data_IF_536953181901
#
_entry.id   IF_536953181901
#
_cell.length_a   1.000
_cell.length_b   1.000
_cell.length_c   1.000
_cell.angle_alpha   90.00
_cell.angle_beta   90.00
_cell.angle_gamma   90.00
#
_symmetry.space_group_name_H-M   'P 1'
#
loop_
_entity.id
_entity.type
_entity.pdbx_description
1 polymer ?
#
# COMPACT_ATOMS: atom_id res chain seq x y z
N UNK A 1 39.96 4.61 -36.25
CA UNK A 1 38.64 4.00 -36.20
C UNK A 1 37.87 4.03 -34.88
N UNK A 2 36.33 4.48 -34.92
CA UNK A 2 36.02 4.86 -33.57
C UNK A 2 35.44 3.62 -33.33
N UNK A 3 35.64 3.08 -31.74
CA UNK A 3 35.11 1.91 -31.23
C UNK A 3 33.60 2.64 -31.24
N UNK A 4 32.59 1.99 -31.72
CA UNK A 4 31.33 2.65 -31.05
C UNK A 4 31.06 1.18 -30.10
N UNK A 5 31.23 1.38 -28.67
CA UNK A 5 30.93 0.84 -27.69
C UNK A 5 29.35 0.26 -27.95
N UNK A 6 28.76 -1.17 -28.18
CA UNK A 6 27.49 -1.25 -28.16
C UNK A 6 26.61 -0.52 -26.72
N UNK A 7 25.69 0.59 -27.46
CA UNK A 7 24.90 1.27 -26.19
C UNK A 7 24.45 -0.36 -25.59
N UNK A 8 24.87 -0.19 -24.66
CA UNK A 8 23.85 -1.11 -23.61
C UNK A 8 22.22 -0.47 -23.43
N UNK A 9 21.57 -1.40 -24.52
CA UNK A 9 20.02 -1.23 -24.72
C UNK A 9 20.04 -0.86 -22.94
N UNK A 10 18.99 0.15 -22.72
CA UNK A 10 18.53 0.34 -21.25
C UNK A 10 17.13 -0.63 -21.37
N UNK A 11 17.40 -1.70 -20.53
CA UNK A 11 16.46 -2.56 -20.12
C UNK A 11 14.91 -1.68 -20.08
N UNK A 12 13.93 -1.64 -20.75
CA UNK A 12 12.84 -0.34 -20.44
C UNK A 12 12.10 -1.37 -18.89
N UNK A 13 12.39 -0.62 -18.16
CA UNK A 13 11.25 -1.44 -17.34
C UNK A 13 10.12 -1.04 -17.40
N UNK A 14 8.99 -1.91 -17.85
CA UNK A 14 7.34 -1.68 -17.68
C UNK A 14 7.16 -1.83 -16.28
N UNK A 15 6.08 -0.81 -16.11
CA UNK A 15 5.55 -0.94 -15.06
C UNK A 15 3.81 -1.11 -15.58
N UNK A 16 3.09 -1.70 -14.66
CA UNK A 16 1.71 -1.91 -14.94
C UNK A 16 1.12 -1.64 -13.79
N UNK A 17 -0.19 -1.82 -13.54
CA UNK A 17 -0.85 -1.47 -12.57
C UNK A 17 -1.97 -1.94 -12.54
N UNK A 18 -2.96 -3.27 -12.24
CA UNK A 18 -4.37 -4.23 -12.45
C UNK A 18 -4.24 -4.45 -11.68
N UNK A 19 -6.08 -4.47 -11.39
CA UNK A 19 -6.38 -5.02 -9.75
C UNK A 19 -5.64 -5.15 -8.73
N UNK A 20 -5.23 -3.96 -8.85
CA UNK A 20 -4.59 -3.41 -6.97
C UNK A 20 -2.61 -4.37 -6.83
N UNK A 21 -3.02 -4.70 -7.95
CA UNK A 21 -0.87 -5.35 -8.50
C UNK A 21 0.00 -4.25 -9.38
N UNK A 22 1.12 -3.58 -8.78
CA UNK A 22 2.14 -3.08 -9.45
C UNK A 22 2.71 -4.13 -10.10
N UNK A 23 3.31 -3.93 -11.10
CA UNK A 23 4.05 -5.22 -12.23
C UNK A 23 5.06 -4.32 -12.11
N UNK A 24 6.42 -5.02 -12.02
CA UNK A 24 7.52 -4.31 -12.91
C UNK A 24 8.18 -5.43 -13.18
N UNK A 25 8.10 -5.36 -15.21
CA UNK A 25 8.84 -6.58 -15.77
C UNK A 25 10.03 -6.07 -16.45
N UNK A 26 11.13 -6.89 -16.13
CA UNK A 26 12.38 -6.89 -17.64
C UNK A 26 12.16 -7.97 -18.57
N UNK A 27 13.42 -8.11 -19.32
CA UNK A 27 13.58 -8.83 -20.46
C UNK A 27 13.17 -10.63 -19.93
N UNK A 28 13.78 -10.94 -18.55
CA UNK A 28 13.45 -12.26 -18.15
C UNK A 28 13.10 -12.41 -16.68
N UNK A 29 12.58 -11.64 -16.38
CA UNK A 29 11.50 -11.64 -15.17
C UNK A 29 10.81 -10.33 -14.85
N UNK A 30 9.35 -11.08 -13.88
CA UNK A 30 8.54 -9.90 -13.77
C UNK A 30 8.33 -9.87 -12.00
N UNK A 31 8.38 -9.10 -11.74
CA UNK A 31 7.94 -8.91 -9.84
C UNK A 31 6.29 -8.13 -9.99
N UNK A 32 5.65 -8.75 -9.38
CA UNK A 32 4.48 -7.98 -9.17
C UNK A 32 4.02 -8.18 -7.75
N UNK A 33 3.52 -6.42 -6.96
CA UNK A 33 3.72 -6.22 -5.73
C UNK A 33 2.39 -5.76 -5.54
N UNK A 34 1.70 -6.35 -4.42
CA UNK A 34 -0.23 -5.90 -4.28
C UNK A 34 0.09 -5.82 -3.16
N UNK A 35 0.07 -4.34 -2.77
CA UNK A 35 -0.51 -3.63 -1.34
C UNK A 35 -2.21 -3.81 -1.04
N UNK A 36 -2.81 -4.14 0.14
CA UNK A 36 -3.58 -4.25 0.59
C UNK A 36 -4.34 -2.89 1.05
N UNK A 37 -5.33 -2.94 0.40
CA UNK A 37 -6.49 -1.59 -0.05
C UNK A 37 -5.51 0.02 -0.80
N UNK A 38 -4.34 -0.38 -1.58
CA UNK A 38 -4.39 0.32 -2.78
C UNK A 38 -5.75 0.21 -3.67
N UNK A 39 -6.31 -0.33 -3.74
CA UNK A 39 -7.69 -0.63 -4.77
C UNK A 39 -8.69 0.09 -4.09
N UNK A 40 -8.75 0.85 -3.09
CA UNK A 40 -9.91 1.42 -2.34
C UNK A 40 -10.35 3.24 -3.20
N UNK A 41 -11.25 3.59 -3.37
CA UNK A 41 -11.58 4.37 -4.12
C UNK A 41 -12.03 5.76 -3.07
N UNK A 42 -11.80 5.35 -2.00
CA UNK A 42 -12.59 6.17 -1.27
C UNK A 42 -11.32 7.05 -0.14
N UNK A 43 -10.40 6.84 -0.08
CA UNK A 43 -9.04 7.76 0.23
C UNK A 43 -9.26 9.03 0.55
N UNK A 44 -9.62 9.71 -0.51
CA UNK A 44 -9.27 11.25 0.23
C UNK A 44 -11.10 11.62 0.41
N UNK A 45 -11.77 10.77 0.52
CA UNK A 45 -13.55 10.70 1.71
C UNK A 45 -12.53 10.33 2.65
N UNK A 46 -11.99 9.54 3.02
CA UNK A 46 -11.57 9.05 4.38
C UNK A 46 -11.32 10.25 4.89
N UNK A 47 -9.63 10.56 4.50
CA UNK A 47 -9.14 11.91 4.73
C UNK A 47 -10.08 13.28 5.28
N UNK A 48 -11.14 13.49 4.23
CA UNK A 48 -12.13 14.60 4.41
C UNK A 48 -12.73 14.67 5.37
N UNK A 49 -13.29 13.26 5.34
CA UNK A 49 -14.43 13.14 6.98
C UNK A 49 -13.46 13.56 8.32
N UNK A 50 -12.21 12.46 8.19
CA UNK A 50 -10.73 12.56 9.23
C UNK A 50 -10.79 14.30 9.94
N UNK A 51 -10.61 15.19 8.84
CA UNK A 51 -10.23 16.48 8.55
C UNK A 51 -11.68 17.00 9.40
N UNK A 52 -12.96 16.43 9.33
CA UNK A 52 -14.16 17.23 9.61
C UNK A 52 -14.62 16.61 10.92
N UNK A 53 -13.92 15.38 11.40
CA UNK A 53 -14.23 15.05 13.01
C UNK A 53 -14.21 15.99 13.80
N UNK A 54 -15.24 16.35 14.75
CA UNK A 54 -15.31 17.30 15.54
C UNK A 54 -15.18 16.33 17.20
N UNK A 55 -15.20 15.42 17.20
CA UNK A 55 -15.05 14.49 18.39
C UNK A 55 -14.33 12.87 18.11
N UNK A 56 -13.63 12.32 19.19
CA UNK A 56 -12.89 11.17 18.91
C UNK A 56 -14.18 9.87 18.53
N UNK A 57 -15.47 9.95 18.50
CA UNK A 57 -16.00 9.16 17.91
C UNK A 57 -16.83 9.41 16.57
N UNK A 58 -16.63 10.44 15.65
CA UNK A 58 -16.50 10.86 14.40
C UNK A 58 -15.48 10.59 13.83
N UNK A 59 -14.54 10.63 14.55
CA UNK A 59 -12.88 10.77 13.60
C UNK A 59 -12.50 9.19 13.84
N UNK A 60 -13.22 7.81 14.58
CA UNK A 60 -12.71 6.66 14.51
C UNK A 60 -14.24 6.26 13.54
N UNK A 61 -15.07 6.60 13.42
CA UNK A 61 -16.78 6.40 12.33
C UNK A 61 -15.85 6.71 11.07
N UNK A 62 -14.97 7.04 10.68
CA UNK A 62 -14.23 8.14 9.57
C UNK A 62 -12.77 6.67 9.59
N UNK A 63 -12.36 6.58 10.57
CA UNK A 63 -11.12 5.37 10.66
C UNK A 63 -11.37 4.37 9.93
N UNK A 64 -12.72 3.84 10.58
CA UNK A 64 -13.44 2.42 10.19
C UNK A 64 -13.61 2.11 8.76
N UNK A 65 -13.81 3.21 7.79
CA UNK A 65 -13.35 2.94 6.34
C UNK A 65 -12.53 2.60 5.38
N UNK A 66 -11.25 1.86 6.31
CA UNK A 66 -10.64 1.51 5.75
C UNK A 66 -10.03 2.01 4.46
N UNK A 67 -10.19 2.74 3.82
CA UNK A 67 -9.69 3.82 2.41
C UNK A 67 -8.25 3.87 2.26
N UNK A 68 -8.07 3.86 3.55
CA UNK A 68 -6.09 4.85 3.36
C UNK A 68 -5.92 3.85 3.92
N UNK A 69 -4.62 2.83 2.86
CA UNK A 69 -3.94 2.02 3.48
C UNK A 69 -3.03 2.30 4.40
N UNK A 70 -2.48 1.36 5.13
CA UNK A 70 -0.97 1.35 6.00
C UNK A 70 -0.71 2.72 6.76
N UNK A 71 -2.25 3.18 7.42
CA UNK A 71 -1.76 4.27 8.06
C UNK A 71 -1.56 3.81 9.86
N UNK A 72 -0.64 4.82 10.22
CA UNK A 72 -0.57 5.13 11.94
C UNK A 72 -1.01 6.41 11.75
N UNK A 73 -2.06 6.23 13.12
CA UNK A 73 -2.91 7.01 13.72
C UNK A 73 -2.35 7.41 15.05
N UNK A 74 -2.25 8.98 15.73
CA UNK A 74 -2.02 9.45 16.80
C UNK A 74 -3.39 10.47 17.25
N UNK A 75 -3.80 10.11 17.84
CA UNK A 75 -5.10 11.19 17.76
C UNK A 75 -5.15 11.77 19.16
N UNK A 76 -5.27 12.92 19.11
CA UNK A 76 -5.75 13.57 20.53
C UNK A 76 -6.54 14.98 20.67
N UNK A 77 -7.42 15.18 21.88
CA UNK A 77 -8.14 16.52 21.63
C UNK A 77 -8.15 17.24 22.97
N UNK A 78 -8.83 18.55 22.82
CA UNK A 78 -9.06 19.16 24.20
C UNK A 78 -9.57 18.57 25.70
N UNK A 79 -10.72 17.21 25.06
CA UNK A 79 -11.20 16.91 26.25
C UNK A 79 -10.70 15.66 26.88
N UNK A 80 -9.11 15.57 26.29
CA UNK A 80 -8.27 14.55 27.00
C UNK A 80 -8.17 13.48 26.24
N UNK A 81 -8.64 12.91 25.26
CA UNK A 81 -8.85 11.46 24.57
C UNK A 81 -7.48 11.51 23.89
N UNK A 82 -7.33 10.08 24.05
CA UNK A 82 -6.03 9.83 23.44
C UNK A 82 -6.33 8.26 22.61
N UNK A 83 -6.27 8.50 20.98
CA UNK A 83 -5.88 7.37 20.65
C UNK A 83 -4.92 7.06 19.49
N UNK A 84 -4.45 6.02 19.97
CA UNK A 84 -2.97 5.02 18.54
C UNK A 84 -3.86 3.89 18.30
N UNK A 85 -3.59 3.89 17.08
CA UNK A 85 -4.48 3.01 16.07
C UNK A 85 -3.67 2.53 14.40
N UNK A 86 -2.93 1.67 14.51
CA UNK A 86 -2.85 1.08 13.43
C UNK A 86 -4.18 1.11 12.34
N UNK A 87 -4.61 1.72 11.52
CA UNK A 87 -5.61 1.88 10.51
C UNK A 87 -4.99 1.45 9.29
N UNK A 88 -5.58 -0.12 8.64
CA UNK A 88 -5.63 -0.33 7.29
C UNK A 88 -5.90 -1.78 6.66
N UNK A 89 -6.27 -2.30 5.74
CA UNK A 89 -5.75 -3.78 5.77
C UNK A 89 -5.24 -4.37 5.73
N UNK A 90 -4.63 -5.80 6.32
CA UNK A 90 -3.51 -6.54 6.95
C UNK A 90 -4.28 -7.91 5.95
N UNK A 91 -3.33 -8.25 5.11
CA UNK A 91 -3.49 -9.47 4.40
C UNK A 91 -3.95 -11.00 5.11
N UNK A 92 -4.39 -11.53 5.08
CA UNK A 92 -5.10 -12.83 4.93
C UNK A 92 -4.61 -13.61 4.76
N UNK A 93 -3.19 -14.49 5.32
CA UNK A 93 -2.16 -14.98 4.72
C UNK A 93 -2.81 -16.67 5.04
N UNK A 94 -2.81 -17.70 3.91
CA UNK A 94 -3.05 -18.82 4.10
C UNK A 94 -2.71 -19.86 4.97
N UNK A 95 -1.09 -19.74 5.15
CA UNK A 95 -0.19 -20.19 5.52
C UNK A 95 0.70 -19.76 5.64
N UNK A 96 1.85 -19.81 6.87
CA UNK A 96 3.32 -19.39 7.16
C UNK A 96 3.30 -18.28 8.17
N UNK A 97 4.73 -17.65 8.53
CA UNK A 97 5.12 -16.77 9.40
C UNK A 97 5.49 -15.45 8.95
N UNK A 98 5.88 -14.72 9.64
CA UNK A 98 6.59 -13.44 9.16
C UNK A 98 7.44 -13.77 7.36
N UNK A 99 8.29 -14.04 8.19
CA UNK A 99 9.51 -14.70 7.38
C UNK A 99 9.32 -15.42 5.89
N UNK A 100 8.54 -16.20 6.08
CA UNK A 100 8.26 -16.31 4.52
C UNK A 100 7.38 -15.45 3.57
N UNK A 101 6.65 -14.38 4.35
CA UNK A 101 6.23 -13.46 3.30
C UNK A 101 7.07 -11.80 3.24
N UNK A 102 7.94 -12.43 3.99
CA UNK A 102 8.87 -10.88 4.14
C UNK A 102 9.87 -10.20 2.70
N UNK A 103 9.90 -11.58 1.50
CA UNK A 103 10.38 -11.82 0.60
C UNK A 103 9.88 -12.04 -0.55
N UNK A 104 10.47 -12.32 -1.87
CA UNK A 104 9.60 -12.97 -3.08
C UNK A 104 8.92 -13.76 -3.03
N UNK A 105 7.76 -14.47 -3.24
CA UNK A 105 7.10 -15.66 -3.31
C UNK A 105 6.47 -15.97 -4.86
N UNK A 106 6.57 -17.22 -4.97
CA UNK A 106 5.91 -17.59 -6.09
C UNK A 106 4.54 -17.16 -6.96
N UNK A 107 4.81 -16.78 -8.01
CA UNK A 107 3.22 -15.95 -8.66
C UNK A 107 2.32 -16.86 -8.50
N UNK A 108 2.17 -18.07 -8.11
CA UNK A 108 1.27 -18.88 -7.92
C UNK A 108 0.61 -18.93 -6.11
N UNK A 109 1.25 -18.08 -5.44
CA UNK A 109 0.94 -18.46 -4.03
C UNK A 109 -0.42 -17.25 -3.76
#
# INVERSE_FOLDING_TARGET
>A
MAHRSPLKRRQEEQVSTLDGFTAVSTADDALALRVAGLDQPGALEQWWEMGRAEDLDAFRSALERLQVPLLYVVYADAEGNLLYLFNGLVPQRASGDWYDWAGTVPGAS
#
